data_IF_810830508864
#
_entry.id   IF_810830508864
#
_cell.length_a   1.000
_cell.length_b   1.000
_cell.length_c   1.000
_cell.angle_alpha   90.00
_cell.angle_beta   90.00
_cell.angle_gamma   90.00
#
_symmetry.space_group_name_H-M   'P 1'
#
loop_
_entity.id
_entity.type
_entity.pdbx_description
1 polymer ?
#
# COMPACT_ATOMS: atom_id res chain seq x y z
N UNK A 1 -7.18 69.91 41.62
CA UNK A 1 -5.32 70.95 41.50
C UNK A 1 -5.07 71.28 42.58
N UNK A 2 -3.84 70.22 42.98
CA UNK A 2 -2.41 70.79 43.68
C UNK A 2 -1.60 69.92 43.03
N UNK A 3 0.01 70.06 42.31
CA UNK A 3 0.65 69.26 42.35
C UNK A 3 1.17 69.80 43.42
N UNK A 4 2.62 69.02 43.90
CA UNK A 4 3.97 68.52 43.71
C UNK A 4 4.59 67.60 44.69
N UNK A 5 5.00 66.59 43.75
CA UNK A 5 5.97 66.19 44.21
C UNK A 5 7.79 67.03 44.34
N UNK A 6 8.85 66.82 44.09
CA UNK A 6 9.60 65.52 44.71
C UNK A 6 10.91 65.98 45.70
N UNK A 7 11.54 64.71 46.19
CA UNK A 7 13.03 64.83 46.26
C UNK A 7 13.41 63.26 46.91
N UNK A 8 14.10 62.05 46.17
CA UNK A 8 15.29 62.05 45.32
C UNK A 8 16.31 61.60 46.60
N UNK A 9 16.57 60.27 46.25
CA UNK A 9 18.07 59.57 46.77
C UNK A 9 18.31 58.57 45.59
N UNK A 10 19.52 58.78 44.95
CA UNK A 10 19.66 57.89 43.88
C UNK A 10 21.15 56.96 44.63
N UNK A 11 20.58 55.88 44.43
CA UNK A 11 21.20 54.36 44.11
C UNK A 11 22.78 54.05 44.73
N UNK A 12 23.68 52.78 44.95
CA UNK A 12 23.71 52.23 43.58
C UNK A 12 23.46 50.25 43.71
N UNK A 13 23.68 49.99 42.56
CA UNK A 13 23.38 48.37 41.94
C UNK A 13 23.97 47.31 43.02
N UNK A 14 23.39 46.61 43.27
CA UNK A 14 24.26 45.51 43.31
C UNK A 14 23.35 44.25 43.22
N UNK A 15 23.89 43.60 41.49
CA UNK A 15 23.37 42.31 41.07
C UNK A 15 24.01 40.90 42.22
N UNK A 16 23.09 39.72 41.93
CA UNK A 16 23.09 38.56 42.10
C UNK A 16 22.09 37.66 42.09
N UNK A 17 22.39 37.17 40.87
CA UNK A 17 21.58 35.35 40.80
C UNK A 17 19.85 35.19 41.29
N UNK A 18 19.64 35.23 39.99
CA UNK A 18 18.30 34.54 40.18
C UNK A 18 19.12 32.90 39.48
N UNK A 19 18.46 31.60 40.61
CA UNK A 19 18.75 30.49 40.08
C UNK A 19 18.75 29.64 39.33
N UNK A 20 19.09 29.07 37.98
CA UNK A 20 18.68 28.46 37.07
C UNK A 20 17.59 27.63 37.24
N UNK A 21 16.39 27.69 36.24
CA UNK A 21 15.44 26.80 36.16
C UNK A 21 15.98 25.93 34.87
N UNK A 22 16.69 24.30 35.62
CA UNK A 22 16.39 23.45 34.87
C UNK A 22 15.36 22.94 34.23
N UNK A 23 15.10 23.29 33.23
CA UNK A 23 13.87 23.17 32.49
C UNK A 23 14.10 21.21 31.89
N UNK A 24 13.63 19.98 33.04
CA UNK A 24 13.71 18.72 32.41
C UNK A 24 13.07 18.74 30.82
N UNK A 25 13.54 19.40 29.54
CA UNK A 25 12.76 18.85 28.17
C UNK A 25 12.62 16.87 28.39
N UNK A 26 11.80 16.50 28.84
CA UNK A 26 11.28 14.78 28.91
C UNK A 26 10.87 14.69 26.90
N UNK A 27 11.87 14.30 26.04
CA UNK A 27 12.13 14.07 25.17
C UNK A 27 10.65 12.99 24.92
N UNK A 28 9.60 13.51 24.63
CA UNK A 28 8.35 12.57 24.22
C UNK A 28 8.86 11.88 23.01
N UNK A 29 9.63 10.70 22.87
CA UNK A 29 10.02 10.38 22.05
C UNK A 29 8.11 9.38 21.56
N UNK A 30 8.05 10.40 20.44
CA UNK A 30 6.48 9.52 20.01
C UNK A 30 6.56 8.32 18.89
N UNK A 31 6.02 7.28 19.40
CA UNK A 31 5.92 5.88 19.49
C UNK A 31 5.83 6.04 17.35
N UNK A 32 7.10 5.54 17.26
CA UNK A 32 7.20 5.71 15.41
C UNK A 32 5.86 4.45 15.18
N UNK A 33 5.21 5.17 14.60
CA UNK A 33 3.91 3.99 14.26
C UNK A 33 4.87 3.14 13.54
N UNK A 34 4.21 1.78 14.39
CA UNK A 34 4.74 0.36 13.68
C UNK A 34 3.67 0.54 12.28
N UNK A 35 4.58 0.71 11.36
CA UNK A 35 3.93 0.45 10.36
C UNK A 35 3.43 -1.02 9.70
N UNK A 36 2.29 -1.43 8.88
CA UNK A 36 1.56 -2.67 8.66
C UNK A 36 3.00 -3.27 7.77
N UNK A 37 3.51 -4.78 8.32
CA UNK A 37 4.36 -5.62 7.95
C UNK A 37 3.57 -5.47 6.19
N UNK A 38 4.27 -6.14 5.21
CA UNK A 38 4.22 -6.44 4.02
C UNK A 38 3.11 -7.75 4.04
N UNK A 39 3.18 -8.83 4.47
CA UNK A 39 2.87 -9.73 4.57
C UNK A 39 1.32 -9.23 4.90
N UNK A 40 1.18 -8.46 6.42
CA UNK A 40 0.13 -8.13 7.04
C UNK A 40 -1.08 -7.67 6.05
N UNK A 41 -0.35 -6.56 5.15
CA UNK A 41 -1.17 -5.83 4.16
C UNK A 41 -1.31 -6.81 2.96
N UNK A 42 -1.13 -7.66 2.82
CA UNK A 42 -1.12 -8.69 1.38
C UNK A 42 -2.45 -9.36 2.34
N UNK A 43 -2.09 -9.74 3.63
CA UNK A 43 -3.39 -10.61 4.15
C UNK A 43 -4.45 -9.79 3.77
N UNK A 44 -4.89 -8.87 4.55
CA UNK A 44 -5.28 -7.35 4.57
C UNK A 44 -6.12 -7.32 2.70
N UNK A 45 -5.66 -7.46 2.10
CA UNK A 45 -5.71 -7.31 0.51
C UNK A 45 -6.80 -8.93 0.06
N UNK A 46 -6.03 -10.18 0.25
CA UNK A 46 -6.90 -11.30 0.62
C UNK A 46 -8.27 -11.47 0.97
N UNK A 47 -8.46 -10.72 1.75
CA UNK A 47 -9.77 -10.87 2.59
C UNK A 47 -10.56 -9.78 2.46
N UNK A 48 -10.09 -8.50 1.88
CA UNK A 48 -11.31 -7.91 0.71
C UNK A 48 -11.77 -8.56 -0.31
N UNK A 49 -10.32 -9.35 -0.90
CA UNK A 49 -10.74 -9.77 -2.60
C UNK A 49 -11.92 -10.88 -1.91
N UNK A 50 -11.26 -11.84 -1.16
CA UNK A 50 -12.46 -13.06 -0.57
C UNK A 50 -14.04 -12.46 -0.27
N UNK A 51 -13.75 -11.26 0.32
CA UNK A 51 -15.05 -10.26 0.43
C UNK A 51 -16.13 -9.69 -0.27
N UNK A 52 -15.33 -9.78 -1.46
CA UNK A 52 -15.89 -8.80 -2.56
C UNK A 52 -15.53 -7.40 -2.69
N UNK A 53 -14.87 -7.09 -1.56
CA UNK A 53 -15.01 -5.57 -0.75
C UNK A 53 -14.25 -4.57 -2.09
N UNK A 54 -14.75 -4.14 -2.98
CA UNK A 54 -13.52 -3.26 -3.67
C UNK A 54 -13.35 -1.86 -2.73
N UNK A 55 -14.43 -1.28 -1.47
CA UNK A 55 -13.72 -0.27 -1.02
C UNK A 55 -12.62 -1.05 0.04
N UNK A 56 -12.81 -2.04 0.07
CA UNK A 56 -11.45 -2.19 1.30
C UNK A 56 -10.23 -2.10 0.44
N UNK A 57 -10.29 -3.26 -1.03
CA UNK A 57 -8.88 -3.15 -1.59
C UNK A 57 -8.45 -1.81 -2.08
N UNK A 58 -10.02 -0.73 -2.33
CA UNK A 58 -9.51 0.61 -2.78
C UNK A 58 -8.30 1.41 -1.50
N UNK A 59 -8.87 0.80 -0.20
CA UNK A 59 -8.69 1.46 0.82
C UNK A 59 -6.59 1.15 1.13
N UNK A 60 -6.33 -0.05 0.71
CA UNK A 60 -4.74 -0.20 0.79
C UNK A 60 -4.32 -0.01 -0.60
N UNK A 61 -4.73 0.38 -1.57
CA UNK A 61 -3.74 0.61 -2.48
C UNK A 61 -3.64 2.16 -1.93
N UNK A 62 -1.80 2.68 -2.54
CA UNK A 62 -1.18 3.92 -2.08
C UNK A 62 -1.72 5.17 -2.96
N UNK A 63 -1.99 6.42 -2.51
CA UNK A 63 -2.42 7.14 -3.92
C UNK A 63 -1.20 7.54 -5.13
N UNK A 64 -0.08 7.04 -4.29
CA UNK A 64 1.43 7.19 -5.40
C UNK A 64 1.88 5.83 -6.12
N UNK A 65 0.70 4.79 -5.73
CA UNK A 65 1.19 3.50 -6.27
C UNK A 65 1.43 3.69 -8.09
N UNK A 66 2.48 2.42 -8.37
CA UNK A 66 3.27 2.56 -9.88
C UNK A 66 2.14 2.33 -10.79
N UNK A 67 2.13 2.43 -12.17
CA UNK A 67 0.92 2.50 -12.73
C UNK A 67 1.35 1.04 -13.16
N UNK A 68 -0.05 0.41 -13.48
CA UNK A 68 -0.35 -1.43 -13.74
C UNK A 68 -0.53 -0.83 -15.31
N UNK A 69 0.39 -1.95 -16.46
CA UNK A 69 0.16 -2.45 -17.48
C UNK A 69 -1.22 -2.75 -17.88
N UNK A 70 -1.71 -2.90 -16.98
CA UNK A 70 -3.35 -3.05 -17.88
C UNK A 70 -3.69 -2.27 -19.05
N UNK A 71 -4.06 -3.17 -19.98
CA UNK A 71 -4.62 -1.93 -21.45
C UNK A 71 -5.48 -1.33 -21.07
N UNK A 72 -6.61 -1.93 -19.96
CA UNK A 72 -7.88 -0.49 -20.19
C UNK A 72 -7.70 0.77 -19.14
N UNK A 73 -6.62 0.67 -19.04
CA UNK A 73 -5.70 2.28 -18.08
C UNK A 73 -5.36 2.92 -19.19
N UNK A 74 -6.41 4.34 -18.79
CA UNK A 74 -6.96 5.11 -19.75
C UNK A 74 -5.49 6.61 -19.47
N UNK A 75 -5.11 7.06 -19.73
CA UNK A 75 -3.93 8.48 -19.66
C UNK A 75 -4.44 9.51 -18.68
N UNK A 76 -5.95 9.46 -18.41
CA UNK A 76 -6.55 10.34 -17.38
C UNK A 76 -6.92 9.76 -16.02
N UNK A 77 -6.44 8.79 -16.25
CA UNK A 77 -7.15 7.81 -15.10
C UNK A 77 -5.62 8.11 -14.35
N UNK A 78 -5.96 8.31 -12.68
CA UNK A 78 -4.43 8.11 -11.94
C UNK A 78 -4.69 6.71 -11.66
N UNK A 79 -3.11 6.59 -11.12
CA UNK A 79 -2.42 5.15 -10.79
C UNK A 79 -2.86 4.44 -9.96
N UNK A 80 -3.76 4.67 -8.87
CA UNK A 80 -4.51 4.19 -8.30
C UNK A 80 -5.95 4.02 -8.65
N UNK A 81 -6.63 4.92 -9.41
CA UNK A 81 -7.87 4.20 -10.65
C UNK A 81 -7.11 3.31 -11.08
N UNK A 82 -5.95 2.96 -12.24
CA UNK A 82 -5.92 1.97 -13.05
C UNK A 82 -5.79 0.84 -12.09
N UNK A 83 -4.70 1.08 -10.98
CA UNK A 83 -4.81 -0.33 -10.26
C UNK A 83 -5.97 -1.02 -9.37
N UNK A 84 -6.93 0.12 -9.59
CA UNK A 84 -8.40 -0.64 -9.09
C UNK A 84 -9.11 -1.10 -9.90
N UNK A 85 -9.39 -0.60 -10.90
CA UNK A 85 -9.69 -0.61 -12.50
C UNK A 85 -9.21 -2.62 -12.81
N UNK A 86 -8.08 -2.53 -12.61
CA UNK A 86 -7.28 -3.66 -12.96
C UNK A 86 -7.73 -4.52 -11.77
N UNK A 87 -7.66 -4.57 -11.08
CA UNK A 87 -8.37 -6.43 -9.59
C UNK A 87 -9.42 -6.13 -9.91
N UNK A 88 -10.19 -5.01 -10.19
CA UNK A 88 -11.93 -5.29 -10.47
C UNK A 88 -12.17 -5.84 -11.38
N UNK A 89 -11.30 -5.67 -12.44
CA UNK A 89 -11.73 -5.95 -14.04
C UNK A 89 -11.40 -8.09 -13.62
N UNK A 90 -10.40 -7.95 -13.17
CA UNK A 90 -9.90 -9.32 -13.40
C UNK A 90 -10.13 -10.51 -12.39
N UNK A 91 -10.59 -9.80 -10.82
CA UNK A 91 -10.43 -10.72 -9.85
C UNK A 91 -11.62 -10.40 -9.29
N UNK A 92 -12.48 -9.31 -9.33
CA UNK A 92 -13.36 -9.10 -8.39
C UNK A 92 -14.94 -9.11 -8.69
N UNK A 93 -14.95 -8.68 -10.33
CA UNK A 93 -15.71 -9.12 -11.22
C UNK A 93 -15.89 -10.00 -11.76
N UNK A 94 -14.80 -10.75 -11.37
CA UNK A 94 -14.87 -12.71 -12.37
C UNK A 94 -15.56 -13.32 -11.52
N UNK A 95 -15.43 -13.15 -10.01
CA UNK A 95 -16.08 -14.04 -8.89
C UNK A 95 -14.75 -14.76 -9.07
N UNK A 96 -13.48 -14.17 -9.06
CA UNK A 96 -12.13 -14.82 -9.05
C UNK A 96 -11.83 -15.45 -7.30
N UNK A 97 -11.67 -17.03 -7.60
CA UNK A 97 -10.89 -17.37 -5.95
C UNK A 97 -9.48 -17.35 -6.38
N UNK A 98 -9.03 -16.73 -5.71
CA UNK A 98 -7.53 -17.10 -5.21
C UNK A 98 -7.32 -18.05 -3.87
N UNK A 99 -6.92 -18.94 -4.36
CA UNK A 99 -5.61 -20.46 -3.73
C UNK A 99 -4.07 -19.96 -3.69
N UNK A 100 -3.79 -19.30 -2.24
CA UNK A 100 -2.48 -18.91 -1.79
C UNK A 100 -1.68 -20.50 -1.73
N UNK A 101 -0.40 -21.01 -2.44
CA UNK A 101 -0.15 -21.46 -2.76
C UNK A 101 1.60 -21.43 -1.53
N UNK A 102 2.24 -20.75 -1.72
CA UNK A 102 3.81 -19.73 -1.33
C UNK A 102 3.42 -18.44 -1.31
N UNK A 103 3.88 -17.98 0.29
CA UNK A 103 4.39 -16.64 0.28
C UNK A 103 5.59 -16.10 0.66
N UNK A 104 6.53 -15.59 0.36
CA UNK A 104 7.93 -15.14 0.44
C UNK A 104 7.86 -13.50 0.63
N UNK A 105 8.75 -13.10 1.57
CA UNK A 105 8.64 -11.44 1.66
C UNK A 105 10.15 -11.38 1.65
N UNK A 106 10.58 -10.35 1.07
CA UNK A 106 11.86 -9.71 0.50
C UNK A 106 11.84 -8.29 0.52
N UNK A 107 12.57 -8.03 1.85
CA UNK A 107 12.15 -6.99 2.11
C UNK A 107 10.85 -6.18 2.16
N UNK A 108 10.32 -5.05 1.35
CA UNK A 108 9.00 -4.31 1.32
C UNK A 108 8.27 -5.41 0.23
N UNK A 109 8.69 -6.51 -0.39
CA UNK A 109 7.81 -6.70 -1.52
C UNK A 109 7.37 -8.34 -0.53
N UNK A 110 6.58 -8.83 -0.66
CA UNK A 110 5.68 -9.98 -1.24
C UNK A 110 5.87 -10.49 -2.44
N UNK A 111 5.76 -11.65 -2.54
CA UNK A 111 6.14 -12.45 -3.91
C UNK A 111 5.11 -13.95 -3.16
N UNK A 112 3.82 -14.28 -3.53
CA UNK A 112 2.80 -14.85 -3.72
C UNK A 112 2.45 -15.45 -4.82
N UNK A 113 2.72 -17.18 -4.59
CA UNK A 113 2.91 -18.03 -5.58
C UNK A 113 0.99 -18.23 -5.38
N UNK A 114 0.24 -18.10 -6.55
CA UNK A 114 -1.10 -18.69 -6.05
C UNK A 114 -1.62 -19.52 -7.32
N UNK A 115 -2.83 -20.15 -7.37
CA UNK A 115 -3.89 -20.45 -8.29
C UNK A 115 -4.90 -19.47 -8.64
N UNK A 116 -5.43 -18.75 -9.45
CA UNK A 116 -6.22 -17.85 -9.94
C UNK A 116 -7.55 -19.00 -10.60
N UNK A 117 -8.95 -18.45 -9.89
CA UNK A 117 -9.78 -19.34 -10.33
C UNK A 117 -10.88 -18.32 -10.80
N UNK A 118 -11.55 -18.56 -11.93
CA UNK A 118 -12.62 -16.99 -11.81
C UNK A 118 -13.19 -17.54 -13.60
N UNK A 119 -14.31 -17.61 -13.45
CA UNK A 119 -15.48 -17.32 -15.02
C UNK A 119 -14.57 -17.15 -16.23
N UNK A 120 -13.40 -16.55 -16.27
CA UNK A 120 -12.58 -16.11 -17.19
C UNK A 120 -11.55 -17.31 -17.54
N UNK A 121 -11.42 -18.15 -16.72
CA UNK A 121 -10.26 -19.53 -16.69
C UNK A 121 -11.15 -20.38 -17.46
N UNK A 122 -12.57 -20.68 -17.04
CA UNK A 122 -13.30 -21.51 -17.22
C UNK A 122 -13.85 -21.17 -18.86
N UNK A 123 -14.09 -20.36 -19.10
CA UNK A 123 -14.54 -19.67 -20.80
C UNK A 123 -13.51 -20.09 -21.28
N UNK A 124 -11.99 -19.87 -20.93
CA UNK A 124 -10.41 -20.30 -21.11
C UNK A 124 -10.51 -22.19 -21.77
N UNK A 125 -11.10 -22.67 -21.03
CA UNK A 125 -11.62 -24.38 -21.23
C UNK A 125 -10.37 -24.65 -19.98
N UNK A 126 -9.86 -23.87 -19.15
CA UNK A 126 -8.95 -24.33 -18.20
C UNK A 126 -9.54 -24.24 -16.43
N UNK A 127 -8.92 -25.02 -16.12
CA UNK A 127 -9.58 -24.62 -14.47
C UNK A 127 -9.31 -23.83 -13.68
N UNK A 128 -8.18 -23.72 -14.08
CA UNK A 128 -7.14 -22.47 -13.40
C UNK A 128 -5.96 -21.93 -13.90
N UNK A 129 -5.76 -20.60 -13.66
CA UNK A 129 -4.19 -19.71 -14.13
C UNK A 129 -3.35 -20.26 -12.72
N UNK A 130 -2.36 -20.39 -12.84
CA UNK A 130 -1.03 -20.12 -11.59
C UNK A 130 -0.25 -18.93 -12.56
N UNK A 131 0.14 -18.18 -11.08
CA UNK A 131 1.32 -17.18 -11.37
C UNK A 131 1.78 -16.67 -9.94
N UNK A 132 2.80 -15.62 -10.23
CA UNK A 132 3.09 -14.72 -9.12
C UNK A 132 2.57 -13.73 -8.62
N UNK A 133 1.72 -13.28 -7.50
CA UNK A 133 1.59 -11.65 -6.97
C UNK A 133 2.82 -11.46 -6.60
N UNK A 134 3.12 -10.34 -7.24
CA UNK A 134 4.07 -9.11 -6.63
C UNK A 134 4.06 -8.17 -6.39
N UNK A 135 3.66 -7.69 -4.66
CA UNK A 135 3.57 -6.78 -4.26
C UNK A 135 4.08 -5.98 -3.01
N UNK A 136 4.79 -5.00 -3.85
CA UNK A 136 5.60 -3.92 -2.68
C UNK A 136 4.40 -3.08 -1.82
N UNK A 137 4.95 -3.05 -0.53
CA UNK A 137 4.11 -2.22 0.25
C UNK A 137 5.00 -0.93 0.69
N UNK A 138 4.96 0.17 0.99
CA UNK A 138 5.25 1.25 1.32
C UNK A 138 3.94 1.99 2.27
N UNK A 139 5.01 2.37 3.30
CA UNK A 139 3.57 2.88 4.94
C UNK A 139 2.41 2.13 4.71
N UNK A 140 2.46 0.99 4.76
CA UNK A 140 1.33 0.07 5.34
C UNK A 140 0.19 0.07 4.28
N UNK A 141 0.79 0.36 2.52
CA UNK A 141 -0.31 0.07 1.52
C UNK A 141 0.33 -0.10 0.39
N UNK A 142 -0.55 -0.52 -0.86
CA UNK A 142 0.62 -1.45 -2.19
C UNK A 142 0.82 -0.44 -2.87
N UNK A 143 2.12 -0.31 -3.06
CA UNK A 143 2.68 0.92 -3.64
C UNK A 143 3.20 0.38 -4.95
N UNK A 144 3.33 -0.85 -4.93
CA UNK A 144 2.96 -1.52 -6.60
C UNK A 144 2.38 -3.04 -6.58
N UNK A 145 1.81 -3.54 -7.40
CA UNK A 145 1.27 -4.83 -8.10
C UNK A 145 1.37 -5.15 -9.25
N UNK A 146 1.93 -6.39 -9.44
CA UNK A 146 1.56 -7.13 -10.79
C UNK A 146 1.17 -8.51 -10.24
N UNK A 147 0.81 -9.26 -11.58
CA UNK A 147 0.44 -10.77 -11.43
C UNK A 147 1.51 -10.73 -12.42
N UNK A 148 2.50 -11.72 -12.25
CA UNK A 148 3.61 -12.59 -13.37
C UNK A 148 3.10 -14.29 -13.66
N UNK A 149 2.47 -14.62 -14.75
CA UNK A 149 1.77 -15.67 -15.26
C UNK A 149 3.39 -16.60 -15.02
N UNK A 150 2.86 -17.84 -15.06
CA UNK A 150 3.87 -19.20 -14.77
C UNK A 150 2.99 -19.59 -16.21
N UNK A 151 3.70 -18.97 -17.04
CA UNK A 151 4.15 -19.73 -18.35
C UNK A 151 4.67 -21.05 -18.60
N UNK A 152 5.03 -22.01 -17.87
CA UNK A 152 5.77 -23.56 -18.01
C UNK A 152 4.81 -24.60 -17.89
N UNK A 153 3.95 -23.53 -16.83
CA UNK A 153 2.59 -24.60 -16.50
C UNK A 153 1.32 -24.44 -17.55
N UNK A 154 0.88 -25.41 -17.91
CA UNK A 154 0.30 -25.87 -19.88
C UNK A 154 -1.41 -24.71 -19.71
N UNK A 155 -2.07 -24.83 -18.06
CA UNK A 155 -3.57 -24.47 -18.19
C UNK A 155 -2.79 -22.44 -18.50
N UNK A 156 -1.75 -22.45 -17.69
CA UNK A 156 -1.48 -21.09 -17.34
C UNK A 156 -1.84 -20.65 -18.77
N UNK A 157 -0.39 -21.09 -19.65
CA UNK A 157 -0.03 -20.84 -20.99
C UNK A 157 -1.55 -20.44 -22.11
N UNK A 158 -2.46 -21.89 -21.76
CA UNK A 158 -3.59 -21.98 -22.38
C UNK A 158 -4.83 -20.55 -22.05
N UNK A 159 -4.98 -20.24 -20.88
CA UNK A 159 -5.55 -18.56 -20.55
C UNK A 159 -5.03 -17.46 -21.16
N UNK A 160 -3.86 -17.39 -20.69
CA UNK A 160 -2.92 -15.84 -21.49
C UNK A 160 -3.11 -16.71 -22.86
N UNK A 161 -2.75 -17.20 -23.75
CA UNK A 161 -2.84 -17.24 -24.99
C UNK A 161 -4.49 -17.09 -25.65
N UNK A 162 -5.22 -17.01 -24.88
CA UNK A 162 -6.53 -17.19 -25.08
C UNK A 162 -7.25 -15.53 -24.89
N UNK A 163 -6.26 -14.64 -24.33
CA UNK A 163 -6.22 -13.31 -24.21
C UNK A 163 -5.47 -12.66 -25.46
N UNK A 164 -4.33 -13.31 -25.80
CA UNK A 164 -3.60 -13.16 -26.52
C UNK A 164 -2.21 -12.51 -26.02
N UNK A 165 -2.28 -12.88 -24.98
CA UNK A 165 -0.84 -12.54 -24.11
C UNK A 165 0.26 -13.92 -23.86
N UNK A 166 1.60 -13.57 -24.43
CA UNK A 166 2.53 -14.72 -24.70
C UNK A 166 3.73 -14.44 -23.88
N UNK A 167 4.25 -15.30 -23.48
CA UNK A 167 5.51 -15.31 -22.68
C UNK A 167 6.32 -14.58 -23.08
N UNK A 168 6.85 -12.81 -22.15
CA UNK A 168 7.62 -12.16 -22.81
C UNK A 168 6.83 -10.83 -22.85
N UNK A 169 5.37 -11.07 -22.86
CA UNK A 169 4.76 -9.54 -22.54
C UNK A 169 4.33 -9.28 -20.87
N UNK A 170 5.40 -8.69 -20.92
CA UNK A 170 5.83 -7.35 -19.62
C UNK A 170 5.94 -6.04 -19.83
#
# INVERSE_FOLDING_TARGET
MKLNHPSSGRRPLRAAFIAGLMALTAGLSLPAAAQTPPEQVFQQYLAAVKAHDKAAVEALIAEDVERSDFPACRPEMSNKQCLSLYIDATVLSQAGEIRVLRTQVQGDTVHATLELRSELTRRAGVERARGTDEVRVRQGRIAAFRFVPDFADEPTRRFFGSLGIGPGAH
#
